data_IF_926649741611
#
_entry.id   IF_926649741611
#
_cell.length_a   1.000
_cell.length_b   1.000
_cell.length_c   1.000
_cell.angle_alpha   90.00
_cell.angle_beta   90.00
_cell.angle_gamma   90.00
#
_symmetry.space_group_name_H-M   'P 1'
#
loop_
_entity.id
_entity.type
_entity.pdbx_description
1 polymer ?
#
# COMPACT_ATOMS: atom_id res chain seq x y z
N UNK A 1 51.10 -5.08 44.87
CA UNK A 1 50.43 -3.87 44.33
C UNK A 1 50.01 -4.07 42.92
N UNK A 2 48.98 -4.62 43.18
CA UNK A 2 48.61 -4.94 41.64
C UNK A 2 47.88 -3.84 40.77
N UNK A 3 48.27 -3.81 40.05
CA UNK A 3 47.89 -2.22 38.71
C UNK A 3 46.79 -2.58 38.39
N UNK A 4 45.89 -1.96 38.64
CA UNK A 4 44.41 -1.82 37.84
C UNK A 4 44.71 -0.75 36.60
N UNK A 5 44.48 -2.26 35.61
CA UNK A 5 44.31 -1.56 34.29
C UNK A 5 43.15 -0.95 33.98
N UNK A 6 43.32 0.52 33.40
CA UNK A 6 41.87 1.16 33.51
C UNK A 6 42.21 0.81 32.12
N UNK A 7 41.19 0.65 30.98
CA UNK A 7 40.76 0.56 29.73
C UNK A 7 40.46 1.93 29.46
N UNK A 8 41.35 2.17 28.26
CA UNK A 8 41.19 3.77 27.41
C UNK A 8 39.61 4.03 27.27
N UNK A 9 39.53 5.18 27.46
CA UNK A 9 38.08 5.87 27.11
C UNK A 9 37.47 5.49 26.10
N UNK A 10 37.89 5.60 24.92
CA UNK A 10 36.94 5.37 24.00
C UNK A 10 36.29 3.51 23.37
N UNK A 11 37.05 2.86 24.06
CA UNK A 11 36.69 1.57 24.56
C UNK A 11 35.45 1.44 25.40
N UNK A 12 35.39 2.10 26.71
CA UNK A 12 34.59 1.85 27.17
C UNK A 12 32.99 2.92 26.18
N UNK A 13 33.62 4.03 25.89
CA UNK A 13 32.22 3.90 25.38
C UNK A 13 31.83 3.81 24.11
N UNK A 14 32.74 2.70 23.36
CA UNK A 14 32.15 1.80 21.96
C UNK A 14 31.18 0.64 23.01
N UNK A 15 31.60 0.36 24.20
CA UNK A 15 30.64 -0.75 24.84
C UNK A 15 29.22 0.04 25.37
N UNK A 16 29.21 1.32 25.49
CA UNK A 16 27.88 1.64 26.08
C UNK A 16 26.92 1.85 25.31
N UNK A 17 27.58 2.16 23.86
CA UNK A 17 26.81 1.97 22.92
C UNK A 17 26.53 0.37 21.60
N UNK A 18 26.89 -0.37 22.50
CA UNK A 18 25.71 -1.52 22.42
C UNK A 18 24.12 -1.82 22.99
N UNK A 19 23.44 -1.68 22.06
CA UNK A 19 21.92 -1.91 21.56
C UNK A 19 21.86 -2.44 23.32
N UNK A 20 20.90 -2.55 24.30
CA UNK A 20 20.44 -3.10 24.81
C UNK A 20 19.28 -4.18 23.88
N UNK A 21 19.34 -5.60 24.34
CA UNK A 21 18.37 -6.61 23.92
C UNK A 21 16.93 -6.06 23.53
N UNK A 22 16.46 -5.08 24.48
CA UNK A 22 15.11 -3.98 24.33
C UNK A 22 15.13 -3.26 23.07
N UNK A 23 16.46 -2.86 23.10
CA UNK A 23 15.99 -1.73 21.63
C UNK A 23 16.30 -2.27 20.52
N UNK A 24 17.36 -3.69 20.59
CA UNK A 24 17.36 -4.34 19.17
C UNK A 24 16.19 -5.17 19.01
N UNK A 25 15.54 -5.35 19.99
CA UNK A 25 13.87 -5.77 19.73
C UNK A 25 12.89 -4.85 19.18
N UNK A 26 13.20 -3.72 19.58
CA UNK A 26 12.03 -2.62 19.28
C UNK A 26 12.84 -1.91 17.95
N UNK A 27 14.31 -2.25 17.01
CA UNK A 27 14.35 -2.17 16.29
C UNK A 27 13.89 -3.34 15.02
N UNK A 28 13.68 -4.41 15.91
CA UNK A 28 12.67 -5.22 14.77
C UNK A 28 10.81 -4.99 14.91
N UNK A 29 11.03 -3.49 14.04
CA UNK A 29 9.88 -3.31 13.84
C UNK A 29 9.00 -3.85 12.52
N UNK A 30 7.97 -4.10 12.87
CA UNK A 30 7.49 -4.61 11.59
C UNK A 30 7.96 -5.25 10.17
N UNK A 31 8.87 -6.13 10.40
CA UNK A 31 9.07 -6.83 9.05
C UNK A 31 7.96 -8.15 8.38
N UNK A 32 8.25 -7.68 7.35
CA UNK A 32 7.34 -8.95 6.48
C UNK A 32 7.28 -10.24 6.92
N UNK A 33 6.15 -10.63 6.54
CA UNK A 33 5.55 -11.99 7.24
C UNK A 33 4.11 -12.10 7.54
N UNK A 34 3.87 -10.45 7.53
CA UNK A 34 2.47 -10.53 8.92
C UNK A 34 1.26 -11.11 7.55
N UNK A 35 0.93 -12.25 7.17
CA UNK A 35 -0.12 -12.97 6.74
C UNK A 35 -1.73 -13.16 7.07
N UNK A 36 -1.45 -12.12 8.11
CA UNK A 36 -3.00 -12.22 8.82
C UNK A 36 -3.32 -11.10 7.99
N UNK A 37 -2.18 -10.11 8.13
CA UNK A 37 -2.59 -8.52 7.48
C UNK A 37 -3.04 -8.73 6.21
N UNK A 38 -2.30 -9.66 5.54
CA UNK A 38 -2.80 -9.43 4.14
C UNK A 38 -4.10 -10.33 3.96
N UNK A 39 -4.34 -11.05 4.49
CA UNK A 39 -5.49 -11.95 3.91
C UNK A 39 -7.03 -10.89 5.04
N UNK A 40 -6.73 -10.46 5.97
CA UNK A 40 -7.33 -9.47 6.47
C UNK A 40 -8.00 -8.21 5.41
N UNK A 41 -6.64 -7.58 4.75
CA UNK A 41 -7.19 -6.62 4.33
C UNK A 41 -7.57 -7.09 2.87
N UNK A 42 -7.08 -7.84 1.92
CA UNK A 42 -7.67 -8.55 0.91
C UNK A 42 -9.34 -9.26 1.45
N UNK A 43 -9.29 -9.41 2.26
CA UNK A 43 -11.01 -9.70 2.44
C UNK A 43 -11.75 -8.31 2.65
N UNK A 44 -11.55 -7.50 3.43
CA UNK A 44 -11.85 -6.32 3.67
C UNK A 44 -11.98 -5.40 2.29
N UNK A 45 -11.30 -5.43 1.44
CA UNK A 45 -11.14 -4.90 0.25
C UNK A 45 -12.10 -5.42 -0.46
N UNK A 46 -11.95 -6.66 -0.77
CA UNK A 46 -12.89 -7.60 -1.63
C UNK A 46 -14.35 -7.74 -1.59
N UNK A 47 -14.60 -8.03 -0.30
CA UNK A 47 -15.85 -7.79 0.44
C UNK A 47 -16.49 -6.44 -0.18
N UNK A 48 -15.85 -5.12 0.52
CA UNK A 48 -16.71 -4.20 0.19
C UNK A 48 -16.40 -3.79 -1.43
N UNK A 49 -15.68 -4.12 -2.10
CA UNK A 49 -16.09 -3.69 -3.61
C UNK A 49 -17.22 -4.51 -3.79
N UNK A 50 -17.15 -5.76 -3.66
CA UNK A 50 -18.27 -6.56 -3.78
C UNK A 50 -19.58 -6.30 -3.74
N UNK A 51 -19.29 -5.96 -2.27
CA UNK A 51 -20.93 -4.50 -1.79
C UNK A 51 -21.26 -3.78 -2.89
N UNK A 52 -20.81 -3.35 -3.54
CA UNK A 52 -21.06 -2.51 -4.59
C UNK A 52 -20.97 -2.61 -5.94
N UNK A 53 -20.07 -3.67 -6.18
CA UNK A 53 -20.23 -4.25 -7.74
C UNK A 53 -20.57 -5.66 -7.51
N UNK A 54 -21.61 -5.84 -7.92
CA UNK A 54 -22.04 -7.30 -8.44
C UNK A 54 -21.91 -7.62 -9.86
N UNK A 55 -21.26 -8.05 -10.28
CA UNK A 55 -20.82 -8.85 -11.39
C UNK A 55 -21.73 -9.33 -12.39
N UNK A 56 -22.50 -9.19 -13.28
CA UNK A 56 -23.52 -9.64 -13.85
C UNK A 56 -23.42 -10.16 -15.08
N UNK A 57 -22.17 -9.53 -15.92
CA UNK A 57 -21.45 -9.91 -17.11
C UNK A 57 -20.31 -11.43 -17.26
N UNK A 58 -20.13 -11.49 -18.12
CA UNK A 58 -18.42 -12.00 -17.96
C UNK A 58 -17.41 -10.76 -18.25
N UNK A 59 -17.56 -9.98 -18.77
CA UNK A 59 -17.08 -8.39 -18.43
C UNK A 59 -16.79 -8.20 -16.98
N UNK A 60 -17.99 -8.26 -16.43
CA UNK A 60 -17.60 -7.56 -15.21
C UNK A 60 -16.81 -8.59 -13.71
N UNK A 61 -17.17 -9.57 -14.18
CA UNK A 61 -16.37 -10.70 -13.22
C UNK A 61 -14.83 -11.05 -13.85
N UNK A 62 -14.49 -10.26 -15.03
CA UNK A 62 -13.08 -10.11 -15.62
C UNK A 62 -13.01 -8.90 -14.91
N UNK A 63 -13.27 -7.99 -14.53
CA UNK A 63 -13.09 -6.62 -14.77
C UNK A 63 -12.87 -6.86 -12.42
N UNK A 64 -13.37 -7.66 -12.00
CA UNK A 64 -13.90 -7.84 -10.43
C UNK A 64 -12.59 -8.72 -10.12
N UNK A 65 -12.40 -10.02 -11.25
CA UNK A 65 -11.01 -10.60 -10.94
C UNK A 65 -9.53 -9.74 -10.85
N UNK A 66 -9.71 -8.94 -12.15
CA UNK A 66 -8.81 -8.44 -12.45
C UNK A 66 -8.31 -6.79 -11.10
N UNK A 67 -9.31 -6.65 -10.75
CA UNK A 67 -9.31 -5.48 -9.32
C UNK A 67 -8.70 -6.44 -7.76
N UNK A 68 -9.37 -7.73 -7.61
CA UNK A 68 -9.25 -8.61 -6.89
C UNK A 68 -7.57 -8.66 -6.89
N UNK A 69 -7.06 -9.46 -7.85
CA UNK A 69 -5.66 -9.47 -8.50
C UNK A 69 -5.02 -8.94 -7.91
N UNK A 70 -5.45 -7.41 -8.40
CA UNK A 70 -4.37 -6.14 -7.83
C UNK A 70 -4.26 -6.03 -6.22
N UNK A 71 -5.57 -6.02 -5.93
CA UNK A 71 -5.34 -5.98 -4.34
C UNK A 71 -4.44 -7.09 -3.65
N UNK A 72 -4.84 -8.24 -4.02
CA UNK A 72 -3.92 -9.44 -3.44
C UNK A 72 -2.34 -9.22 -4.05
N UNK A 73 -1.77 -8.66 -5.06
CA UNK A 73 -0.70 -8.80 -5.16
C UNK A 73 0.04 -7.28 -4.34
N UNK A 74 -0.82 -6.22 -3.98
CA UNK A 74 -0.59 -5.06 -3.42
C UNK A 74 -0.57 -5.76 -1.68
N UNK A 75 -1.14 -6.12 -0.97
CA UNK A 75 -1.27 -6.65 0.28
C UNK A 75 -0.10 -7.90 0.57
N UNK A 76 0.28 -8.54 -0.14
CA UNK A 76 1.15 -9.28 -0.63
C UNK A 76 2.24 -8.77 -0.12
N UNK A 77 2.71 -7.73 -1.35
CA UNK A 77 4.01 -6.97 -1.52
C UNK A 77 4.04 -6.08 -0.26
N UNK A 78 2.98 -5.24 -0.22
CA UNK A 78 2.65 -4.50 1.47
C UNK A 78 3.34 -5.17 2.96
N UNK A 79 3.15 -6.36 3.09
CA UNK A 79 3.04 -7.10 4.42
C UNK A 79 3.29 -8.63 4.51
N UNK A 80 3.34 -8.95 3.38
CA UNK A 80 3.59 -10.48 2.99
C UNK A 80 5.14 -10.78 2.60
N UNK A 81 5.56 -10.74 1.36
CA UNK A 81 6.67 -10.76 0.20
C UNK A 81 6.76 -9.85 -0.79
N UNK A 82 8.29 -8.93 0.05
CA UNK A 82 8.08 -7.40 -0.73
C UNK A 82 9.04 -8.39 -1.70
N UNK A 83 8.49 -8.35 -2.95
CA UNK A 83 8.46 -9.09 -4.30
C UNK A 83 9.21 -7.92 -4.87
N UNK A 84 9.02 -6.68 -5.11
CA UNK A 84 9.62 -5.36 -5.61
C UNK A 84 10.64 -4.94 -4.67
N UNK A 85 11.23 -5.00 -3.78
CA UNK A 85 12.01 -4.39 -2.94
C UNK A 85 13.19 -5.83 -3.28
N UNK A 86 12.65 -7.30 -3.25
CA UNK A 86 13.83 -8.23 -3.43
C UNK A 86 14.31 -7.79 -4.86
N UNK A 87 13.61 -7.53 -5.80
CA UNK A 87 14.27 -7.67 -7.15
C UNK A 87 14.94 -6.19 -7.53
N UNK A 88 14.58 -4.94 -6.83
CA UNK A 88 15.15 -3.85 -6.63
C UNK A 88 16.24 -3.54 -5.89
N UNK A 89 16.63 -4.50 -5.33
CA UNK A 89 17.40 -4.20 -3.77
C UNK A 89 19.06 -4.29 -4.21
N UNK A 90 19.72 -4.54 -5.61
CA UNK A 90 21.03 -4.33 -5.77
C UNK A 90 21.16 -2.47 -6.50
N UNK A 91 20.06 -2.12 -6.99
CA UNK A 91 19.86 -0.73 -7.07
C UNK A 91 19.82 0.44 -5.43
N UNK A 92 18.46 -0.52 -5.35
CA UNK A 92 18.35 0.77 -4.01
C UNK A 92 19.27 0.42 -3.36
N UNK A 93 20.02 -0.35 -2.68
CA UNK A 93 21.21 -0.54 -1.62
C UNK A 93 22.78 0.53 -2.35
N UNK A 94 22.47 0.60 -3.77
CA UNK A 94 23.43 1.32 -4.00
C UNK A 94 22.89 3.07 -4.09
N UNK A 95 21.64 3.47 -3.98
CA UNK A 95 20.87 4.65 -3.88
C UNK A 95 20.89 5.01 -2.51
N UNK A 96 20.67 4.51 -2.06
CA UNK A 96 20.07 4.39 -0.42
C UNK A 96 20.99 3.64 0.42
N UNK A 97 22.19 3.93 0.45
CA UNK A 97 23.23 3.21 1.70
C UNK A 97 22.78 3.15 2.78
N UNK A 98 23.14 2.55 4.03
CA UNK A 98 22.44 2.14 5.28
C UNK A 98 21.05 2.24 5.39
N UNK A 99 19.96 1.89 4.51
CA UNK A 99 19.10 1.89 4.47
C UNK A 99 18.50 0.94 4.53
N UNK A 100 17.63 -0.10 5.83
CA UNK A 100 17.05 -1.12 6.09
C UNK A 100 15.91 -1.85 5.05
N UNK A 101 15.97 -2.43 4.09
CA UNK A 101 15.28 -2.22 2.72
C UNK A 101 14.17 -3.19 3.52
N UNK A 102 14.52 -4.18 4.31
CA UNK A 102 13.65 -4.98 5.27
C UNK A 102 12.88 -4.40 5.92
N UNK A 103 12.94 -3.47 6.07
CA UNK A 103 11.62 -2.63 7.21
C UNK A 103 10.15 -2.52 6.90
N UNK A 104 9.21 -2.08 7.01
CA UNK A 104 8.02 -2.14 6.12
C UNK A 104 8.00 -0.73 5.58
N UNK A 105 8.63 0.58 6.65
CA UNK A 105 9.01 1.70 5.72
C UNK A 105 9.40 1.96 4.33
N UNK A 106 10.53 0.72 4.33
CA UNK A 106 11.18 1.11 2.87
C UNK A 106 10.28 0.89 1.69
N UNK A 107 9.18 -0.09 1.84
CA UNK A 107 7.85 -0.52 1.11
C UNK A 107 7.45 1.46 0.45
N UNK A 108 7.44 2.74 1.34
CA UNK A 108 6.89 3.18 1.00
C UNK A 108 8.21 4.38 -0.37
N UNK A 109 8.16 3.70 -1.36
CA UNK A 109 9.60 3.86 -1.99
C UNK A 109 9.60 5.68 -2.77
N UNK A 110 8.40 5.54 -2.72
CA UNK A 110 8.22 7.28 -3.72
C UNK A 110 8.66 8.21 -2.15
N UNK A 111 8.27 8.21 -1.30
CA UNK A 111 9.22 9.01 -0.07
C UNK A 111 10.67 8.74 0.27
N UNK A 112 10.83 7.48 0.22
CA UNK A 112 12.46 7.22 -0.09
C UNK A 112 12.80 7.84 -1.07
N UNK A 113 12.73 7.66 -1.91
CA UNK A 113 13.27 7.87 -3.32
C UNK A 113 13.38 9.69 -3.69
N UNK A 114 12.22 9.91 -3.08
CA UNK A 114 12.34 11.67 -2.77
C UNK A 114 12.84 12.41 -1.43
N UNK A 115 13.19 11.37 -0.88
CA UNK A 115 14.56 11.99 0.66
C UNK A 115 13.75 12.69 1.45
N UNK A 116 12.01 11.89 1.56
CA UNK A 116 11.37 12.57 2.86
C UNK A 116 12.25 12.10 4.02
N UNK A 117 12.38 12.81 4.77
CA UNK A 117 13.63 12.89 6.10
C UNK A 117 12.20 12.57 7.24
N UNK A 118 11.16 12.00 7.13
CA UNK A 118 9.57 12.48 8.33
C UNK A 118 9.36 10.77 8.14
N UNK A 119 8.20 10.64 9.22
CA UNK A 119 7.49 9.60 8.93
C UNK A 119 6.89 9.37 7.73
N UNK A 120 7.18 8.49 6.59
CA UNK A 120 6.67 8.15 5.45
C UNK A 120 4.67 8.02 5.05
N UNK A 121 4.31 7.96 6.33
CA UNK A 121 2.82 7.43 6.49
C UNK A 121 2.31 9.39 6.27
N UNK A 122 3.14 10.47 7.29
CA UNK A 122 3.14 11.57 6.95
C UNK A 122 3.30 12.52 5.56
N UNK A 123 3.92 11.51 4.66
CA UNK A 123 4.41 12.39 3.49
C UNK A 123 3.62 12.78 2.32
N UNK A 124 4.19 13.32 1.63
CA UNK A 124 2.91 14.29 0.29
C UNK A 124 2.58 13.27 -0.22
N UNK A 125 3.51 12.11 -0.62
CA UNK A 125 2.41 10.72 -1.75
C UNK A 125 1.65 9.89 -0.89
N UNK A 126 2.05 9.78 0.03
CA UNK A 126 1.35 9.30 1.57
C UNK A 126 -0.03 10.10 1.35
N UNK A 127 0.05 11.66 1.91
CA UNK A 127 -1.07 12.02 1.89
C UNK A 127 -2.14 12.30 0.62
N UNK A 128 -1.43 12.74 -0.47
CA UNK A 128 -2.02 12.36 -1.47
C UNK A 128 -2.54 11.10 -2.54
N UNK A 129 -2.40 9.68 -1.56
CA UNK A 129 -2.95 8.86 -1.97
C UNK A 129 -4.37 8.50 -1.09
N UNK A 130 -4.40 9.02 0.40
CA UNK A 130 -5.75 9.51 0.81
C UNK A 130 -6.76 10.20 0.25
N UNK A 131 -6.57 11.27 -0.56
CA UNK A 131 -7.18 12.22 -1.37
C UNK A 131 -7.86 11.11 -2.51
N UNK A 132 -6.83 10.03 -3.30
CA UNK A 132 -7.33 9.63 -4.65
C UNK A 132 -8.29 8.17 -3.70
N UNK A 133 -7.42 7.63 -2.69
CA UNK A 133 -8.38 7.08 -2.30
C UNK A 133 -9.52 6.65 -1.53
N UNK A 134 -9.89 7.82 -0.27
CA UNK A 134 -10.53 8.47 -0.12
C UNK A 134 -11.84 9.07 -1.20
N UNK A 135 -11.71 9.77 -2.80
CA UNK A 135 -12.14 10.31 -3.53
C UNK A 135 -12.86 9.36 -4.26
N UNK A 136 -12.20 7.80 -4.18
CA UNK A 136 -13.09 6.81 -5.05
C UNK A 136 -13.62 6.24 -4.46
N UNK A 137 -13.50 6.23 -2.78
CA UNK A 137 -14.81 5.73 -2.19
C UNK A 137 -15.78 6.41 -1.68
N UNK A 138 -15.70 7.67 -2.48
CA UNK A 138 -16.58 8.69 -1.72
C UNK A 138 -17.57 8.47 -3.56
N UNK A 139 -16.96 8.34 -4.47
CA UNK A 139 -17.97 8.28 -5.99
C UNK A 139 -18.52 6.74 -6.11
N UNK A 140 -17.84 6.10 -5.55
CA UNK A 140 -18.58 4.63 -5.17
C UNK A 140 -19.94 5.18 -4.47
N UNK A 141 -19.63 5.53 -3.10
CA UNK A 141 -20.79 6.17 -2.78
C UNK A 141 -21.88 7.07 -3.23
N UNK A 142 -21.25 7.51 -4.03
CA UNK A 142 -22.56 8.77 -4.52
C UNK A 142 -23.14 7.63 -5.88
N UNK A 143 -22.40 7.00 -6.31
CA UNK A 143 -23.06 6.16 -7.69
C UNK A 143 -23.72 5.11 -7.35
N UNK A 144 -23.78 4.62 -6.25
CA UNK A 144 -24.30 3.19 -5.86
C UNK A 144 -25.88 3.54 -5.93
N UNK A 145 -26.33 4.52 -4.69
CA UNK A 145 -27.89 5.01 -4.81
C UNK A 145 -28.55 4.77 -6.33
N UNK A 146 -28.25 5.60 -7.11
CA UNK A 146 -28.41 6.19 -8.32
C UNK A 146 -28.12 4.74 -9.61
N UNK A 147 -27.11 3.82 -9.27
CA UNK A 147 -27.22 2.98 -9.93
C UNK A 147 -28.25 1.76 -9.44
N UNK A 148 -28.84 1.28 -7.82
CA UNK A 148 -29.25 0.63 -7.51
C UNK A 148 -30.98 0.72 -8.15
N UNK A 149 -31.07 2.25 -7.39
CA UNK A 149 -32.24 2.37 -8.27
C UNK A 149 -33.09 2.48 -9.94
N UNK A 150 -31.87 3.23 -10.31
CA UNK A 150 -32.37 2.89 -11.87
C UNK A 150 -32.18 1.56 -12.14
N UNK A 151 -31.55 0.42 -11.76
CA UNK A 151 -31.82 -1.10 -11.93
C UNK A 151 -33.06 -1.82 -11.54
N UNK A 152 -33.62 -1.14 -10.53
CA UNK A 152 -34.74 -1.90 -9.90
C UNK A 152 -35.72 -1.43 -10.80
N UNK A 153 -36.01 0.07 -11.21
CA UNK A 153 -36.91 0.40 -12.22
C UNK A 153 -36.70 -0.30 -13.83
N UNK A 154 -35.65 -1.05 -13.92
CA UNK A 154 -35.39 -1.37 -15.25
C UNK A 154 -35.09 -0.32 -16.61
N UNK A 155 -34.27 0.91 -16.03
CA UNK A 155 -33.79 1.79 -16.77
C UNK A 155 -32.47 2.09 -16.42
N UNK A 156 -31.90 2.83 -17.69
CA UNK A 156 -30.29 3.64 -17.59
C UNK A 156 -30.41 4.58 -16.21
N UNK A 157 -29.50 4.59 -15.73
CA UNK A 157 -28.47 5.73 -14.94
C UNK A 157 -28.36 6.70 -15.44
N UNK A 158 -28.80 7.50 -15.73
CA UNK A 158 -28.56 8.70 -16.17
C UNK A 158 -28.32 10.13 -14.97
N UNK A 159 -28.73 10.14 -13.57
CA UNK A 159 -28.91 11.41 -13.31
C UNK A 159 -27.30 11.32 -11.87
N UNK A 160 -27.39 11.84 -11.32
CA UNK A 160 -26.12 12.62 -10.37
C UNK A 160 -25.25 12.46 -10.85
N UNK A 161 -24.06 11.22 -10.40
CA UNK A 161 -22.53 11.11 -11.10
C UNK A 161 -22.82 10.21 -12.30
N UNK A 162 -24.36 10.25 -12.90
CA UNK A 162 -24.26 9.52 -14.21
C UNK A 162 -24.39 10.15 -15.02
N UNK A 163 -24.99 11.51 -14.83
CA UNK A 163 -25.45 12.14 -15.83
C UNK A 163 -24.07 12.81 -16.17
N UNK A 164 -23.12 12.64 -15.68
CA UNK A 164 -21.30 13.32 -16.23
C UNK A 164 -20.40 11.93 -17.11
N UNK A 165 -20.74 11.14 -16.21
CA UNK A 165 -20.12 9.55 -16.64
C UNK A 165 -20.56 8.59 -16.74
N UNK A 166 -20.20 7.84 -17.72
CA UNK A 166 -21.18 6.71 -18.34
C UNK A 166 -20.88 5.65 -16.78
N UNK A 167 -19.79 5.50 -16.36
CA UNK A 167 -19.31 4.41 -15.83
C UNK A 167 -18.28 4.91 -14.47
N UNK A 168 -18.98 5.75 -13.72
CA UNK A 168 -18.37 6.49 -12.45
C UNK A 168 -17.90 5.26 -11.35
N UNK A 169 -18.11 3.69 -11.25
CA UNK A 169 -17.58 3.02 -10.51
C UNK A 169 -16.63 2.73 -10.90
N UNK A 170 -16.08 2.07 -12.37
CA UNK A 170 -14.92 2.19 -13.04
C UNK A 170 -13.59 3.17 -12.73
N UNK A 171 -14.54 4.17 -12.59
CA UNK A 171 -13.13 6.07 -12.51
C UNK A 171 -12.78 5.56 -11.14
N UNK A 172 -13.42 5.02 -10.25
CA UNK A 172 -13.56 5.04 -8.82
C UNK A 172 -12.90 4.00 -8.32
N UNK A 173 -12.71 3.02 -9.11
CA UNK A 173 -11.79 1.89 -8.96
C UNK A 173 -10.18 2.15 -9.80
N UNK A 174 -10.19 2.93 -10.49
CA UNK A 174 -8.82 3.28 -10.99
C UNK A 174 -8.01 4.75 -9.96
N UNK A 175 -9.16 5.06 -9.37
CA UNK A 175 -9.01 6.39 -8.39
C UNK A 175 -8.48 5.61 -6.79
N UNK A 176 -8.86 4.87 -6.62
CA UNK A 176 -8.22 3.96 -5.64
C UNK A 176 -7.31 3.00 -5.72
N UNK A 177 -7.10 2.62 -6.62
CA UNK A 177 -5.99 1.68 -7.41
C UNK A 177 -4.53 2.85 -7.45
N UNK A 178 -5.23 4.01 -8.15
CA UNK A 178 -3.80 4.66 -8.64
C UNK A 178 -3.23 5.48 -6.83
N UNK A 179 -4.71 5.65 -6.09
CA UNK A 179 -3.72 5.75 -4.36
C UNK A 179 -2.89 4.83 -3.51
N UNK A 180 -3.12 3.83 -3.91
CA UNK A 180 -2.82 2.16 -3.36
C UNK A 180 -1.56 2.40 -3.90
N UNK A 181 -1.29 2.83 -5.39
CA UNK A 181 0.19 2.89 -6.31
C UNK A 181 1.02 3.95 -5.85
N UNK A 182 0.36 5.45 -5.31
CA UNK A 182 1.09 7.06 -4.75
C UNK A 182 1.75 5.72 -3.41
N UNK A 183 1.09 5.25 -2.18
CA UNK A 183 1.17 4.96 -1.10
C UNK A 183 2.23 3.89 -1.56
N UNK A 184 2.30 2.65 -2.09
CA UNK A 184 3.06 1.47 -1.98
C UNK A 184 3.32 1.31 -3.67
N UNK A 185 3.71 1.60 -4.30
CA UNK A 185 4.55 1.11 -5.48
C UNK A 185 5.34 0.36 -5.85
N UNK A 186 4.51 -0.98 -6.57
CA UNK A 186 4.97 -2.54 -6.44
C UNK A 186 5.35 -2.74 -7.73
N UNK A 187 6.28 -3.30 -8.29
CA UNK A 187 6.38 -3.48 -9.87
C UNK A 187 5.31 -4.45 -11.14
N UNK A 188 4.64 -5.43 -9.91
CA UNK A 188 3.94 -6.25 -10.24
C UNK A 188 2.24 -5.46 -10.41
N UNK A 189 1.69 -4.33 -9.21
CA UNK A 189 0.86 -3.44 -9.42
C UNK A 189 1.02 -2.31 -10.38
N UNK A 190 2.34 -2.12 -10.60
CA UNK A 190 2.57 -1.05 -11.89
C UNK A 190 2.50 -1.89 -13.22
N UNK A 191 2.86 -2.75 -13.12
CA UNK A 191 2.40 -3.93 -14.34
C UNK A 191 1.13 -4.39 -14.98
N UNK A 192 0.49 -4.08 -14.07
CA UNK A 192 -1.44 -4.68 -13.88
C UNK A 192 -1.96 -3.39 -14.09
N UNK A 193 -1.62 -2.18 -13.90
CA UNK A 193 -2.31 -1.22 -13.70
C UNK A 193 -2.81 -0.89 -15.11
N UNK A 194 -2.34 -0.75 -16.35
CA UNK A 194 -2.37 -0.35 -17.47
C UNK A 194 -3.28 -1.51 -17.85
N UNK A 195 -3.40 -2.80 -17.61
CA UNK A 195 -4.12 -3.61 -18.39
C UNK A 195 -6.07 -3.53 -17.63
N UNK A 196 -5.74 -3.22 -16.65
CA UNK A 196 -6.90 -2.80 -15.88
C UNK A 196 -7.93 -1.60 -16.65
#
# INVERSE_FOLDING_TARGET
MAATVVAPEPLARALDKTPTGAEAMEHTGSSYGLWTLVVLNVAIFVMFAFSFFKPASARDWRSFGAFTAFIVALFVEMYGFPLTIYFLSGWLGQKLPGVDLLNHNAGHLLELLFSWGGDPHLGPFHILSYLFIGGGFWLLAAAWPVLYEAQRQGRLARTGVYARVRHPQYIAFVLIMFGFLLQWPTLLTLLMFPVL
#
